data_IF_587719516781
#
_entry.id   IF_587719516781
#
_cell.length_a   1.000
_cell.length_b   1.000
_cell.length_c   1.000
_cell.angle_alpha   90.00
_cell.angle_beta   90.00
_cell.angle_gamma   90.00
#
_symmetry.space_group_name_H-M   'P 1'
#
loop_
_entity.id
_entity.type
_entity.pdbx_description
1 polymer ?
#
# COMPACT_ATOMS: atom_id res chain seq x y z
N UNK A 1 2.22 -15.65 8.00
CA UNK A 1 2.75 -14.68 8.08
C UNK A 1 3.68 -14.77 7.28
N UNK A 2 3.67 -13.04 6.16
CA UNK A 2 5.06 -13.32 5.18
C UNK A 2 6.31 -13.25 5.99
N UNK A 3 7.80 -13.94 5.25
CA UNK A 3 8.92 -13.93 6.09
C UNK A 3 9.54 -12.93 5.33
N UNK A 4 10.20 -11.70 5.81
CA UNK A 4 10.67 -10.73 5.40
C UNK A 4 12.83 -10.80 6.02
N UNK A 5 12.68 -12.17 5.82
CA UNK A 5 14.19 -12.80 6.45
C UNK A 5 15.63 -12.10 5.55
N UNK A 6 15.42 -11.44 4.69
CA UNK A 6 16.37 -10.78 3.63
C UNK A 6 16.50 -9.31 4.07
N UNK A 7 15.34 -8.65 4.48
CA UNK A 7 15.61 -7.41 4.65
C UNK A 7 16.10 -6.62 6.20
N UNK A 8 17.18 -5.98 6.09
CA UNK A 8 18.33 -5.26 6.84
C UNK A 8 17.32 -4.13 7.37
N UNK A 9 15.94 -3.81 7.40
CA UNK A 9 14.80 -2.71 7.48
C UNK A 9 13.74 -3.68 8.76
N UNK A 10 13.53 -2.94 9.35
CA UNK A 10 12.40 -2.73 10.54
C UNK A 10 11.17 -2.85 9.83
N UNK A 11 10.36 -3.69 9.53
CA UNK A 11 8.65 -3.55 9.13
C UNK A 11 8.08 -2.81 10.30
N UNK A 12 7.01 -2.66 10.02
CA UNK A 12 6.08 -2.37 10.70
C UNK A 12 4.66 -2.81 10.14
N UNK A 13 3.64 -3.92 10.74
CA UNK A 13 2.42 -4.22 10.78
C UNK A 13 1.62 -3.34 10.58
N UNK A 14 0.72 -2.51 10.49
CA UNK A 14 -0.67 -2.43 10.75
C UNK A 14 -1.79 -2.91 9.25
N UNK A 15 -3.00 -3.35 10.27
CA UNK A 15 -4.29 -3.13 9.43
C UNK A 15 -5.21 -2.84 9.63
N UNK A 16 -6.55 -2.60 9.11
CA UNK A 16 -7.47 -1.95 8.95
C UNK A 16 -8.86 -1.90 8.14
N UNK A 17 -9.77 -1.94 8.82
CA UNK A 17 -10.99 -2.17 8.07
C UNK A 17 -11.30 -1.08 7.07
N UNK A 18 -11.69 -1.27 5.75
CA UNK A 18 -12.62 -0.51 5.03
C UNK A 18 -13.71 -0.28 5.04
N UNK A 19 -14.63 -0.51 6.04
CA UNK A 19 -15.94 -0.63 6.12
C UNK A 19 -16.31 0.76 6.56
N UNK A 20 -17.23 1.53 6.43
CA UNK A 20 -17.96 2.60 6.60
C UNK A 20 -16.95 3.66 6.64
N UNK A 21 -15.99 3.62 6.24
CA UNK A 21 -15.39 4.75 5.80
C UNK A 21 -16.12 5.90 5.41
N UNK A 22 -15.42 7.08 5.90
CA UNK A 22 -15.95 8.08 5.40
C UNK A 22 -15.10 9.28 4.84
N UNK A 23 -13.81 9.08 5.29
CA UNK A 23 -12.70 10.25 4.70
C UNK A 23 -11.64 9.36 4.82
N UNK A 24 -10.67 9.57 4.01
CA UNK A 24 -9.30 9.10 3.74
C UNK A 24 -8.49 9.98 3.46
N UNK A 25 -7.44 10.12 4.56
CA UNK A 25 -6.29 11.26 5.01
C UNK A 25 -4.88 10.95 3.92
N UNK A 26 -4.17 11.35 3.69
CA UNK A 26 -2.93 10.45 2.82
C UNK A 26 -1.84 11.50 3.69
N UNK A 27 -0.87 10.11 4.27
CA UNK A 27 0.17 11.02 4.75
C UNK A 27 1.61 10.87 4.06
N UNK A 28 2.20 12.00 3.58
CA UNK A 28 3.10 12.63 2.83
C UNK A 28 4.16 12.97 3.92
N UNK A 29 5.44 12.21 4.71
CA UNK A 29 6.36 12.32 5.24
C UNK A 29 7.80 13.10 4.24
N UNK A 30 7.90 14.38 4.64
CA UNK A 30 8.60 15.24 3.59
C UNK A 30 10.53 14.49 3.59
N UNK A 31 10.78 14.37 2.68
CA UNK A 31 12.54 13.70 2.16
C UNK A 31 11.94 11.56 2.76
N UNK A 32 10.92 10.99 2.97
CA UNK A 32 10.43 10.00 2.48
C UNK A 32 9.64 9.61 0.90
N UNK A 33 10.29 8.46 0.54
CA UNK A 33 9.38 8.74 -0.99
C UNK A 33 8.51 7.17 -0.74
N UNK A 34 7.22 8.31 -1.58
CA UNK A 34 6.03 7.69 -1.88
C UNK A 34 5.47 8.23 -0.46
N UNK A 35 3.72 7.51 -0.27
CA UNK A 35 3.42 7.44 0.71
C UNK A 35 3.60 7.01 1.53
N UNK A 36 3.91 7.71 2.85
CA UNK A 36 3.95 6.70 4.30
C UNK A 36 2.72 5.99 4.94
N UNK A 37 1.55 6.70 4.92
CA UNK A 37 0.56 5.77 5.48
C UNK A 37 -0.90 6.35 5.39
N UNK A 38 -1.99 6.02 5.45
CA UNK A 38 -3.11 6.45 5.71
C UNK A 38 -3.54 6.94 7.14
N UNK A 39 -4.51 7.70 7.09
CA UNK A 39 -5.18 8.21 8.24
C UNK A 39 -6.85 7.83 7.70
N UNK A 40 -7.42 6.50 8.16
CA UNK A 40 -8.63 6.43 7.71
C UNK A 40 -9.64 7.31 8.71
N UNK A 41 -11.21 7.71 8.51
CA UNK A 41 -11.55 8.28 9.58
C UNK A 41 -13.22 7.96 9.23
N UNK A 42 -13.48 7.01 10.00
CA UNK A 42 -14.82 6.36 10.05
C UNK A 42 -16.49 7.21 10.26
N UNK A 43 -17.48 6.52 9.64
CA UNK A 43 -18.95 7.35 9.86
C UNK A 43 -19.20 7.47 11.28
N UNK A 44 -19.01 7.01 11.91
CA UNK A 44 -18.87 7.03 13.59
C UNK A 44 -17.68 7.81 14.16
N UNK A 45 -17.13 8.57 13.72
CA UNK A 45 -15.94 9.60 13.79
C UNK A 45 -14.69 8.78 14.35
N UNK A 46 -14.69 7.61 14.55
CA UNK A 46 -13.26 6.70 14.99
C UNK A 46 -12.24 7.06 13.58
N UNK A 47 -11.38 6.76 14.28
CA UNK A 47 -10.34 7.15 13.80
C UNK A 47 -9.22 5.65 13.48
N UNK A 48 -8.16 5.15 12.75
CA UNK A 48 -7.28 4.23 12.11
C UNK A 48 -6.26 4.71 11.34
N UNK A 49 -5.12 4.65 11.75
CA UNK A 49 -3.09 4.32 11.06
C UNK A 49 -3.19 3.23 10.19
N UNK A 50 -2.93 3.54 8.97
CA UNK A 50 -2.26 2.21 8.23
C UNK A 50 -0.83 2.84 7.57
N UNK A 51 0.13 2.38 7.63
CA UNK A 51 1.25 2.56 7.06
C UNK A 51 1.83 3.62 8.81
N UNK A 52 3.16 4.59 8.37
CA UNK A 52 3.30 5.38 9.12
C UNK A 52 2.97 7.11 9.14
N UNK A 53 2.34 7.24 9.73
CA UNK A 53 1.10 8.51 9.87
C UNK A 53 1.68 9.48 10.76
N UNK A 54 2.37 10.59 10.21
CA UNK A 54 2.69 11.56 11.06
C UNK A 54 1.12 12.66 10.75
N UNK A 55 1.23 13.30 11.79
CA UNK A 55 0.01 14.22 11.94
C UNK A 55 0.31 15.61 11.15
N UNK A 56 1.37 15.95 11.41
CA UNK A 56 1.71 17.08 10.63
C UNK A 56 2.27 17.10 9.08
N UNK A 57 2.42 15.84 8.69
CA UNK A 57 2.51 15.71 7.29
C UNK A 57 1.19 14.65 6.58
N UNK A 58 -0.02 15.28 7.16
CA UNK A 58 -1.55 14.83 6.50
C UNK A 58 -1.92 15.71 5.53
N UNK A 59 -2.29 15.24 4.18
CA UNK A 59 -2.74 16.00 3.51
C UNK A 59 -4.33 16.07 3.68
N UNK A 60 -4.85 16.95 3.24
CA UNK A 60 -6.49 17.38 3.28
C UNK A 60 -7.00 15.85 2.65
N UNK A 61 -7.92 16.28 3.81
CA UNK A 61 -8.79 14.85 3.76
C UNK A 61 -9.31 14.78 2.65
N UNK A 62 -9.99 12.96 2.23
CA UNK A 62 -10.75 13.07 1.11
C UNK A 62 -11.73 12.83 0.59
N UNK A 63 -13.20 12.93 1.10
CA UNK A 63 -14.01 12.35 1.08
C UNK A 63 -14.59 10.81 0.54
N UNK A 64 -14.98 10.22 0.96
CA UNK A 64 -15.24 8.88 0.28
C UNK A 64 -16.68 8.23 0.26
N UNK A 65 -17.69 8.97 1.03
CA UNK A 65 -19.08 8.53 1.04
C UNK A 65 -19.95 8.55 -0.19
N UNK A 66 -19.23 8.67 -1.50
CA UNK A 66 -19.54 8.54 -2.76
C UNK A 66 -18.89 6.75 -3.47
N UNK A 67 -17.60 6.75 -2.83
CA UNK A 67 -16.62 5.83 -3.25
C UNK A 67 -16.95 4.18 -2.57
N UNK A 68 -17.10 3.32 -3.01
CA UNK A 68 -16.69 2.08 -3.26
C UNK A 68 -15.62 1.19 -3.01
N UNK A 69 -14.60 2.22 -3.48
CA UNK A 69 -13.21 1.69 -4.05
C UNK A 69 -12.57 2.57 -4.26
N UNK A 70 -10.89 2.23 -4.08
CA UNK A 70 -9.90 2.79 -4.30
C UNK A 70 -9.28 2.07 -5.28
N UNK A 71 -7.74 2.85 -5.88
CA UNK A 71 -6.94 2.52 -6.76
C UNK A 71 -5.30 2.95 -5.77
N UNK A 72 -4.77 1.76 -6.04
CA UNK A 72 -3.46 1.93 -5.42
C UNK A 72 -2.53 1.76 -6.04
N UNK A 73 -1.53 2.65 -6.53
CA UNK A 73 -0.30 2.94 -7.67
C UNK A 73 0.69 2.47 -6.82
N UNK A 74 1.28 0.93 -7.34
CA UNK A 74 3.22 1.00 -6.38
C UNK A 74 4.26 1.10 -8.00
N UNK A 75 5.35 1.45 -7.40
CA UNK A 75 6.15 1.54 -8.32
C UNK A 75 6.85 1.59 -7.71
N UNK A 76 8.59 1.07 -8.24
CA UNK A 76 9.92 0.94 -7.65
C UNK A 76 10.65 2.62 -7.59
N UNK A 77 11.74 2.21 -6.80
CA UNK A 77 12.46 3.40 -6.91
C UNK A 77 13.12 4.04 -8.14
N UNK A 78 12.46 4.87 -8.55
CA UNK A 78 12.77 5.73 -10.26
C UNK A 78 14.80 6.06 -9.78
N UNK A 79 15.21 6.35 -8.61
CA UNK A 79 16.57 6.69 -8.79
C UNK A 79 17.68 5.76 -8.81
N UNK A 80 17.13 4.70 -9.11
CA UNK A 80 17.83 2.65 -9.30
C UNK A 80 19.32 2.96 -7.86
N UNK A 81 19.21 3.92 -7.36
CA UNK A 81 19.84 3.86 -6.02
C UNK A 81 19.25 2.70 -5.01
N UNK A 82 17.81 2.21 -5.06
CA UNK A 82 17.78 1.21 -4.01
C UNK A 82 16.31 0.77 -5.16
N UNK A 83 17.04 0.27 -6.40
CA UNK A 83 16.29 -0.69 -7.63
C UNK A 83 15.91 -1.42 -6.53
N UNK A 84 14.45 -2.11 -6.98
CA UNK A 84 13.68 -3.08 -6.46
C UNK A 84 13.15 -3.14 -5.57
N UNK A 85 12.61 -1.65 -4.37
CA UNK A 85 12.11 -1.80 -3.50
C UNK A 85 10.34 -1.31 -3.79
N UNK A 86 9.38 -1.24 -3.68
CA UNK A 86 8.15 -1.32 -4.21
C UNK A 86 7.60 -0.04 -2.96
N UNK A 87 6.78 1.23 -3.88
CA UNK A 87 6.51 2.43 -2.93
C UNK A 87 5.19 2.59 -3.57
N UNK A 88 4.19 2.59 -2.74
CA UNK A 88 3.25 3.25 -2.85
C UNK A 88 3.32 4.87 -3.28
N UNK A 89 2.65 5.26 -4.51
CA UNK A 89 2.77 6.55 -5.32
C UNK A 89 1.96 7.27 -5.10
N UNK A 90 0.64 6.68 -5.75
CA UNK A 90 -0.28 6.88 -6.04
C UNK A 90 -1.69 6.42 -5.35
N UNK A 91 -2.86 7.37 -5.23
CA UNK A 91 -4.05 6.66 -4.51
C UNK A 91 -5.02 7.72 -5.51
N UNK A 92 -6.12 6.90 -6.34
CA UNK A 92 -6.94 6.97 -7.11
C UNK A 92 -8.26 6.48 -6.94
N UNK A 93 -9.38 7.31 -7.35
CA UNK A 93 -10.74 7.20 -7.50
C UNK A 93 -11.31 6.85 -8.51
N UNK A 94 -10.26 6.95 -9.42
CA UNK A 94 -10.57 6.56 -10.46
C UNK A 94 -9.88 5.11 -10.90
N UNK A 95 -10.42 4.48 -12.17
CA UNK A 95 -9.51 3.08 -12.50
C UNK A 95 -7.86 4.08 -13.01
N UNK A 96 -6.77 3.52 -12.53
CA UNK A 96 -5.89 3.54 -13.00
C UNK A 96 -5.35 2.47 -13.40
N UNK A 97 -4.62 2.72 -14.69
CA UNK A 97 -4.08 1.44 -16.00
C UNK A 97 -2.55 1.18 -15.13
N UNK A 98 -2.32 -0.37 -15.27
CA UNK A 98 -1.65 -0.95 -15.10
C UNK A 98 -0.55 -0.86 -16.07
N UNK A 99 0.61 -0.51 -15.58
CA UNK A 99 1.90 -0.05 -16.47
C UNK A 99 2.42 -1.66 -16.46
N UNK A 100 2.82 -1.77 -17.73
CA UNK A 100 2.77 -3.75 -17.75
C UNK A 100 4.42 -3.29 -18.40
N UNK A 101 5.36 -4.22 -17.73
CA UNK A 101 6.76 -4.41 -17.82
C UNK A 101 6.50 -5.62 -18.53
N UNK A 102 7.08 -5.34 -19.67
CA UNK A 102 7.91 -6.36 -20.38
C UNK A 102 8.05 -8.24 -19.99
N UNK A 103 7.82 -9.17 -20.01
CA UNK A 103 8.01 -10.58 -19.96
C UNK A 103 7.77 -11.07 -18.80
N UNK A 104 7.23 -10.58 -17.23
CA UNK A 104 6.84 -11.23 -16.35
C UNK A 104 6.09 -11.01 -15.53
N UNK A 105 5.61 -12.51 -14.91
CA UNK A 105 4.17 -12.74 -14.75
C UNK A 105 4.04 -12.25 -13.04
N UNK A 106 2.36 -11.30 -13.08
CA UNK A 106 1.60 -10.67 -12.30
C UNK A 106 1.80 -11.33 -11.10
N UNK A 107 2.02 -12.60 -10.95
CA UNK A 107 1.81 -13.80 -10.06
C UNK A 107 3.15 -13.83 -9.25
N UNK A 108 3.86 -13.24 -9.89
CA UNK A 108 5.63 -13.44 -9.29
C UNK A 108 5.97 -12.59 -9.11
N UNK A 109 5.55 -11.02 -9.81
CA UNK A 109 6.34 -9.43 -9.60
C UNK A 109 4.86 -9.13 -8.70
N UNK A 110 3.67 -9.40 -8.19
CA UNK A 110 2.53 -8.75 -7.96
C UNK A 110 2.38 -7.54 -8.55
N UNK A 111 0.70 -6.98 -8.07
CA UNK A 111 0.21 -6.04 -8.63
C UNK A 111 0.54 -4.72 -8.69
N UNK A 112 0.90 -3.74 -9.43
CA UNK A 112 1.19 -2.38 -9.66
C UNK A 112 0.45 -1.34 -9.30
N UNK A 113 -1.12 -1.80 -9.69
CA UNK A 113 -2.36 -0.73 -9.68
C UNK A 113 -3.60 -1.98 -9.02
N UNK A 114 -3.06 -1.62 -7.67
CA UNK A 114 -4.30 -2.67 -6.19
C UNK A 114 -5.22 -1.68 -6.32
N UNK A 115 -6.39 -3.07 -7.16
CA UNK A 115 -7.83 -2.31 -6.23
C UNK A 115 -8.36 -2.92 -5.28
N UNK A 116 -8.66 -1.84 -4.55
CA UNK A 116 -9.06 -2.16 -2.94
C UNK A 116 -10.54 -1.68 -2.88
N UNK A 117 -11.61 -2.20 -2.53
CA UNK A 117 -12.91 -1.93 -2.37
C UNK A 117 -13.40 -1.96 -0.71
N UNK A 118 -13.88 -1.29 -0.65
CA UNK A 118 -14.69 -0.45 1.31
C UNK A 118 -15.38 -1.43 1.72
N UNK A 119 -15.16 -3.09 1.68
CA UNK A 119 -15.71 -3.80 2.48
C UNK A 119 -14.67 -4.96 2.95
N UNK A 120 -13.62 -4.75 3.42
CA UNK A 120 -12.71 -5.54 3.79
C UNK A 120 -11.40 -4.89 4.53
N UNK A 121 -10.64 -5.94 4.75
CA UNK A 121 -9.62 -5.45 5.81
C UNK A 121 -8.42 -5.29 4.90
N UNK A 122 -7.77 -4.01 5.04
CA UNK A 122 -6.48 -3.29 4.59
C UNK A 122 -5.18 -4.29 5.01
N UNK A 123 -4.26 -4.96 4.44
CA UNK A 123 -3.03 -5.20 5.48
C UNK A 123 -1.82 -4.43 5.13
N UNK A 124 -0.83 -4.11 5.68
CA UNK A 124 0.11 -2.80 5.41
C UNK A 124 1.56 -3.36 5.98
N UNK A 125 2.21 -4.03 5.04
CA UNK A 125 3.29 -4.04 5.56
C UNK A 125 4.71 -2.69 5.61
N UNK A 126 4.94 -1.93 6.31
CA UNK A 126 5.71 -0.72 5.81
C UNK A 126 7.07 -0.74 6.50
N UNK A 127 8.21 0.05 5.60
CA UNK A 127 9.09 -0.25 6.15
C UNK A 127 9.83 2.11 5.05
N UNK A 128 10.87 2.22 5.80
CA UNK A 128 11.17 3.46 5.03
C UNK A 128 11.67 2.86 3.86
N UNK A 129 12.18 2.25 3.29
CA UNK A 129 12.45 1.72 1.79
C UNK A 129 11.15 1.19 1.36
N UNK A 130 10.43 0.42 1.26
CA UNK A 130 9.50 -0.05 0.69
C UNK A 130 7.87 -0.04 1.39
N UNK A 131 7.03 -0.64 0.89
CA UNK A 131 5.97 -1.36 1.14
C UNK A 131 5.12 -2.51 0.66
N UNK A 132 4.55 -3.23 1.07
CA UNK A 132 3.53 -4.05 0.95
C UNK A 132 2.24 -3.92 1.46
N UNK A 133 1.18 -4.13 0.65
CA UNK A 133 0.09 -3.86 0.67
C UNK A 133 -0.56 -5.13 0.36
N UNK A 134 -1.66 -5.70 1.46
CA UNK A 134 -2.49 -7.13 0.88
C UNK A 134 -3.74 -6.77 1.13
N UNK A 135 -4.93 -7.14 0.09
CA UNK A 135 -6.42 -7.17 0.04
C UNK A 135 -6.90 -8.63 -0.45
N UNK A 136 -7.78 -8.98 -0.10
CA UNK A 136 -8.34 -9.76 -0.72
C UNK A 136 -7.80 -10.68 -1.25
N UNK A 137 -6.73 -11.57 -0.59
CA UNK A 137 -5.99 -12.37 -1.57
C UNK A 137 -4.58 -11.53 -1.98
N UNK A 138 -4.54 -10.52 -2.60
CA UNK A 138 -4.20 -10.10 -3.89
C UNK A 138 -2.57 -9.30 -3.24
N UNK A 139 -1.61 -9.36 -3.42
CA UNK A 139 -0.30 -8.76 -2.99
C UNK A 139 0.07 -7.23 -4.28
N UNK A 140 0.57 -5.99 -3.48
CA UNK A 140 0.94 -5.26 -4.26
C UNK A 140 2.43 -5.58 -4.78
N UNK A 141 2.47 -4.34 -5.81
CA UNK A 141 4.14 -4.52 -6.05
C UNK A 141 4.83 -5.35 -5.11
N UNK A 142 5.63 -6.47 -5.79
CA UNK A 142 7.37 -6.98 -4.77
C UNK A 142 7.93 -6.60 -5.06
N UNK A 143 9.23 -6.61 -4.22
CA UNK A 143 10.68 -6.40 -4.34
C UNK A 143 11.08 -7.24 -5.09
N UNK A 144 11.81 -7.18 -6.40
CA UNK A 144 12.65 -7.83 -7.65
C UNK A 144 13.64 -9.12 -7.03
N UNK A 145 14.21 -8.83 -5.93
CA UNK A 145 15.27 -10.25 -5.52
C UNK A 145 14.10 -11.26 -4.58
N UNK A 146 12.52 -10.98 -4.22
CA UNK A 146 11.70 -12.16 -4.04
C UNK A 146 11.90 -13.82 -4.97
N UNK A 147 12.77 -14.13 -4.69
CA UNK A 147 13.20 -15.54 -5.49
C UNK A 147 12.02 -16.43 -4.78
N UNK A 148 11.34 -16.41 -3.48
CA UNK A 148 10.68 -17.29 -2.57
C UNK A 148 10.08 -16.58 -1.63
N UNK A 149 8.64 -15.91 -1.74
CA UNK A 149 7.51 -15.16 -0.60
C UNK A 149 6.09 -15.76 -0.70
N UNK A 150 4.98 -15.81 -0.40
CA UNK A 150 3.65 -16.03 -0.44
C UNK A 150 2.95 -17.35 -0.90
N UNK A 151 3.81 -18.84 -0.28
CA UNK A 151 2.63 -19.70 0.27
C UNK A 151 2.16 -19.21 1.15
N UNK A 152 0.53 -18.87 1.37
CA UNK A 152 0.06 -19.53 2.62
C UNK A 152 0.45 -20.66 2.88
N UNK A 153 0.87 -21.24 3.85
CA UNK A 153 0.67 -22.47 4.48
C UNK A 153 -0.91 -22.67 4.62
N UNK A 154 -1.32 -23.92 4.04
CA UNK A 154 -2.36 -24.61 4.11
C UNK A 154 -2.90 -24.97 5.39
#
# INVERSE_FOLDING_TARGET
MPDFRYCVEPFFFSSASLHNLSKITVCQIPNKRGISGLLLTYKNGHKEALGEVRLNCLEPPIDVDKQDRVWLRFEYDPTGIIDEHPRLVEISFSPIEPIMRDGTDPAVVGINCLEVLFTDELHWWWSSLQCQVFYDGQGSLQPRDAEKWLLFDD
#
